data_IF_590544395076
#
_entry.id   IF_590544395076
#
_cell.length_a   1.000
_cell.length_b   1.000
_cell.length_c   1.000
_cell.angle_alpha   90.00
_cell.angle_beta   90.00
_cell.angle_gamma   90.00
#
_symmetry.space_group_name_H-M   'P 1'
#
loop_
_entity.id
_entity.type
_entity.pdbx_description
1 polymer ?
#
# COMPACT_ATOMS: atom_id res chain seq x y z
N UNK A 1 13.11 -49.70 -23.67
CA UNK A 1 13.49 -48.32 -23.59
C UNK A 1 12.80 -47.25 -23.19
N UNK A 2 12.67 -47.06 -21.86
CA UNK A 2 11.28 -46.71 -21.37
C UNK A 2 11.44 -45.47 -20.88
N UNK A 3 10.52 -44.51 -21.26
CA UNK A 3 11.04 -42.49 -20.88
C UNK A 3 10.61 -42.90 -19.50
N UNK A 4 11.32 -42.02 -18.60
CA UNK A 4 11.12 -41.55 -16.86
C UNK A 4 10.12 -40.55 -17.21
N UNK A 5 9.35 -40.96 -16.15
CA UNK A 5 7.79 -40.35 -16.10
C UNK A 5 8.20 -39.16 -15.74
N UNK A 6 9.03 -38.68 -15.07
CA UNK A 6 9.41 -37.42 -14.50
C UNK A 6 9.05 -36.08 -14.82
N UNK A 7 10.24 -35.77 -15.81
CA UNK A 7 10.44 -34.74 -17.20
C UNK A 7 8.57 -34.63 -18.21
N UNK A 8 7.79 -35.82 -18.52
CA UNK A 8 6.94 -35.42 -18.73
C UNK A 8 6.10 -34.51 -17.65
N UNK A 9 5.90 -34.35 -16.67
CA UNK A 9 5.17 -34.32 -15.43
C UNK A 9 5.41 -32.65 -14.79
N UNK A 10 6.79 -32.61 -15.49
CA UNK A 10 7.39 -31.21 -14.71
C UNK A 10 7.51 -30.43 -15.95
N UNK A 11 7.50 -30.77 -17.17
CA UNK A 11 6.89 -29.78 -18.34
C UNK A 11 5.26 -29.34 -18.50
N UNK A 12 4.68 -30.69 -17.79
CA UNK A 12 3.44 -30.04 -18.04
C UNK A 12 2.79 -29.31 -16.82
N UNK A 13 3.21 -29.36 -15.74
CA UNK A 13 2.62 -28.53 -14.25
C UNK A 13 3.30 -26.97 -14.77
N UNK A 14 4.58 -26.61 -15.65
CA UNK A 14 4.60 -25.53 -15.59
C UNK A 14 3.99 -24.83 -16.72
N UNK A 15 3.75 -25.35 -17.35
CA UNK A 15 2.83 -25.08 -18.77
C UNK A 15 1.22 -24.90 -17.83
N UNK A 16 0.94 -25.47 -17.17
CA UNK A 16 -0.22 -25.30 -16.18
C UNK A 16 -0.52 -24.11 -15.46
N UNK A 17 1.05 -23.99 -15.10
CA UNK A 17 1.51 -22.50 -13.96
C UNK A 17 1.42 -21.54 -14.69
N UNK A 18 1.87 -21.06 -16.02
CA UNK A 18 2.15 -20.23 -17.14
C UNK A 18 0.70 -19.83 -17.28
N UNK A 19 0.18 -20.83 -18.00
CA UNK A 19 -1.80 -20.31 -18.29
C UNK A 19 -2.52 -20.08 -16.89
N UNK A 20 -2.30 -20.27 -15.53
CA UNK A 20 -2.38 -19.95 -14.59
C UNK A 20 -2.36 -18.38 -14.19
N UNK A 21 -1.18 -18.20 -14.42
CA UNK A 21 -0.41 -16.53 -13.97
C UNK A 21 -1.33 -15.81 -15.02
N UNK A 22 -1.41 -16.19 -16.71
CA UNK A 22 -2.23 -15.17 -17.49
C UNK A 22 -3.50 -15.45 -17.17
N UNK A 23 -4.34 -16.20 -16.82
CA UNK A 23 -5.16 -16.30 -16.53
C UNK A 23 -5.56 -15.16 -15.04
N UNK A 24 -4.75 -15.40 -14.17
CA UNK A 24 -4.82 -14.05 -13.17
C UNK A 24 -4.74 -12.81 -13.54
N UNK A 25 -3.62 -12.83 -14.43
CA UNK A 25 -3.88 -11.14 -15.09
C UNK A 25 -4.76 -10.82 -15.33
N UNK A 26 -5.26 -11.58 -16.12
CA UNK A 26 -6.48 -11.14 -17.01
C UNK A 26 -7.44 -11.05 -16.07
N UNK A 27 -7.95 -11.55 -15.05
CA UNK A 27 -8.78 -11.49 -13.83
C UNK A 27 -8.38 -9.85 -13.14
N UNK A 28 -7.28 -9.39 -12.69
CA UNK A 28 -6.77 -8.42 -12.20
C UNK A 28 -7.26 -7.34 -13.62
N UNK A 29 -7.23 -7.72 -14.22
CA UNK A 29 -7.31 -6.47 -15.47
C UNK A 29 -8.83 -6.01 -15.99
N UNK A 30 -9.78 -7.11 -16.04
CA UNK A 30 -11.42 -7.31 -15.28
C UNK A 30 -11.25 -6.34 -14.77
N UNK A 31 -10.99 -7.00 -13.51
CA UNK A 31 -11.17 -5.86 -11.82
C UNK A 31 -10.97 -4.46 -12.08
N UNK A 32 -9.71 -4.15 -12.44
CA UNK A 32 -9.45 -2.95 -12.57
C UNK A 32 -10.36 -2.18 -13.80
N UNK A 33 -11.01 -2.71 -14.62
CA UNK A 33 -11.75 -2.43 -16.11
C UNK A 33 -12.88 -1.99 -15.70
N UNK A 34 -13.75 -3.11 -14.42
CA UNK A 34 -14.76 -2.97 -13.65
C UNK A 34 -15.22 -1.81 -12.94
N UNK A 35 -13.78 -1.49 -11.99
CA UNK A 35 -13.48 -0.45 -11.15
C UNK A 35 -14.06 0.97 -11.82
N UNK A 36 -12.96 1.04 -12.56
CA UNK A 36 -12.72 2.15 -13.60
C UNK A 36 -13.86 2.59 -14.63
N UNK A 37 -14.91 1.57 -14.57
CA UNK A 37 -16.40 1.88 -15.30
C UNK A 37 -17.10 3.06 -14.75
N UNK A 38 -17.29 2.90 -13.24
CA UNK A 38 -18.11 3.66 -12.38
C UNK A 38 -16.74 4.77 -12.49
N UNK A 39 -16.37 5.65 -13.25
CA UNK A 39 -15.53 6.80 -12.88
C UNK A 39 -15.88 8.36 -11.97
N UNK A 40 -17.29 8.36 -11.93
CA UNK A 40 -17.73 9.09 -11.18
C UNK A 40 -17.66 8.74 -9.75
N UNK A 41 -17.81 7.28 -9.71
CA UNK A 41 -17.96 6.72 -8.03
C UNK A 41 -15.96 7.06 -7.54
N UNK A 42 -15.36 6.56 -8.60
CA UNK A 42 -13.83 6.23 -8.28
C UNK A 42 -13.69 8.16 -7.87
N UNK A 43 -13.71 8.76 -8.76
CA UNK A 43 -13.69 10.13 -8.38
C UNK A 43 -13.73 10.82 -6.98
N UNK A 44 -15.22 10.23 -7.06
CA UNK A 44 -15.83 11.10 -5.37
C UNK A 44 -15.13 10.10 -4.28
N UNK A 45 -14.72 8.63 -4.27
CA UNK A 45 -14.04 8.16 -3.89
C UNK A 45 -12.51 8.37 -3.77
N UNK A 46 -12.06 8.68 -4.15
CA UNK A 46 -10.26 9.42 -4.64
C UNK A 46 -10.64 10.70 -3.97
N UNK A 47 -11.49 11.57 -4.33
CA UNK A 47 -12.00 13.17 -3.60
C UNK A 47 -11.89 12.48 -1.97
N UNK A 48 -13.30 11.97 -1.45
CA UNK A 48 -13.22 11.99 -0.41
C UNK A 48 -12.01 11.26 0.82
N UNK A 49 -11.49 10.51 -0.01
CA UNK A 49 -10.44 10.19 0.64
C UNK A 49 -9.04 11.12 0.84
N UNK A 50 -9.23 11.97 0.11
CA UNK A 50 -7.95 13.30 -0.78
C UNK A 50 -8.35 14.53 0.93
N UNK A 51 -9.31 14.43 0.85
CA UNK A 51 -9.79 15.74 2.07
C UNK A 51 -9.43 15.06 3.45
N UNK A 52 -10.00 13.62 3.83
CA UNK A 52 -9.62 13.03 4.74
C UNK A 52 -8.09 12.98 5.16
N UNK A 53 -7.50 12.74 4.53
CA UNK A 53 -6.22 12.63 4.74
C UNK A 53 -5.38 14.47 4.77
N UNK A 54 -5.68 15.13 3.46
CA UNK A 54 -5.23 16.32 3.77
C UNK A 54 -5.71 17.45 4.91
N UNK A 55 -7.48 17.57 5.66
CA UNK A 55 -7.34 17.58 7.00
C UNK A 55 -6.49 17.43 7.79
N UNK A 56 -5.86 15.80 8.03
CA UNK A 56 -5.02 15.52 9.10
C UNK A 56 -4.07 16.02 8.88
N UNK A 57 -3.43 15.93 7.50
CA UNK A 57 -1.95 17.05 7.62
C UNK A 57 -2.15 18.30 7.53
N UNK A 58 -3.36 19.02 7.32
CA UNK A 58 -3.28 20.13 7.93
C UNK A 58 -3.49 20.34 9.08
N UNK A 59 -4.04 19.53 10.07
CA UNK A 59 -4.31 20.05 11.62
C UNK A 59 -2.81 19.75 12.17
N UNK A 60 -2.13 18.71 11.85
CA UNK A 60 -0.55 18.11 12.70
C UNK A 60 -0.25 19.98 12.23
N UNK A 61 0.07 20.49 10.40
CA UNK A 61 0.47 21.44 9.93
C UNK A 61 0.45 22.61 10.63
N UNK A 62 -1.08 22.37 11.47
CA UNK A 62 -1.37 24.05 12.09
C UNK A 62 -0.69 23.89 13.47
N UNK A 63 -1.12 23.02 13.98
CA UNK A 63 -0.28 22.33 15.36
C UNK A 63 1.42 22.80 15.83
N UNK A 64 2.19 22.44 14.78
CA UNK A 64 3.09 22.65 14.54
C UNK A 64 3.63 23.93 14.28
N UNK A 65 2.37 24.63 13.76
CA UNK A 65 2.86 26.27 13.57
C UNK A 65 2.99 26.70 14.78
N UNK A 66 1.34 26.17 15.92
CA UNK A 66 1.28 26.99 16.86
C UNK A 66 2.44 26.70 17.93
N UNK A 67 3.42 25.59 18.19
CA UNK A 67 4.08 24.64 18.69
C UNK A 67 5.51 25.16 18.34
N UNK A 68 6.07 25.36 17.28
CA UNK A 68 7.24 25.46 16.91
C UNK A 68 8.33 24.75 16.54
N UNK A 69 8.61 23.63 17.70
CA UNK A 69 9.00 22.98 17.28
C UNK A 69 8.70 21.60 18.84
N UNK A 70 8.48 20.28 18.39
CA UNK A 70 8.49 19.24 19.23
C UNK A 70 10.16 18.51 19.45
N UNK A 71 10.79 18.17 20.73
CA UNK A 71 11.19 17.90 20.89
C UNK A 71 12.73 18.20 20.64
N UNK A 72 12.97 19.32 20.00
CA UNK A 72 13.92 19.64 18.83
C UNK A 72 13.93 18.89 17.85
N UNK A 73 12.97 19.25 17.03
CA UNK A 73 12.44 18.59 16.10
C UNK A 73 11.56 19.47 14.78
N UNK A 74 12.10 20.12 13.82
CA UNK A 74 11.27 21.21 13.01
C UNK A 74 10.38 20.81 12.38
N UNK A 75 9.26 21.99 12.27
CA UNK A 75 7.83 21.68 11.54
C UNK A 75 7.86 20.42 10.45
N UNK A 76 8.87 20.68 9.25
CA UNK A 76 9.23 19.73 8.37
C UNK A 76 9.43 18.53 8.89
N UNK A 77 10.31 18.48 9.48
CA UNK A 77 10.57 16.93 9.86
C UNK A 77 9.60 16.12 10.31
N UNK A 78 8.79 16.32 11.25
CA UNK A 78 7.60 15.76 11.87
C UNK A 78 6.52 15.76 11.10
N UNK A 79 5.93 16.65 10.06
CA UNK A 79 5.25 16.25 8.75
C UNK A 79 5.73 14.86 8.12
N UNK A 80 7.16 15.20 7.61
CA UNK A 80 7.47 13.75 6.95
C UNK A 80 7.41 12.30 7.09
N UNK A 81 7.68 12.52 8.97
CA UNK A 81 7.47 11.14 9.81
C UNK A 81 6.17 10.98 9.77
N UNK A 82 5.04 11.75 9.68
CA UNK A 82 3.78 11.49 9.58
C UNK A 82 3.14 11.43 8.23
N UNK A 83 4.01 11.92 7.02
CA UNK A 83 3.95 11.35 5.51
C UNK A 83 4.35 9.58 5.77
N UNK A 84 5.42 9.32 5.95
CA UNK A 84 6.38 8.25 5.56
C UNK A 84 5.68 7.40 6.26
N UNK A 85 4.91 7.46 8.05
CA UNK A 85 4.06 6.58 8.83
C UNK A 85 2.93 6.34 7.31
N UNK A 86 2.33 6.84 6.93
CA UNK A 86 0.87 7.10 6.51
C UNK A 86 1.17 5.89 5.15
N UNK A 87 2.48 6.52 4.41
CA UNK A 87 2.93 6.11 3.21
C UNK A 87 2.54 4.48 3.85
N UNK A 88 3.87 3.91 4.40
CA UNK A 88 3.89 3.00 4.96
C UNK A 88 2.69 1.72 5.20
N UNK A 89 1.70 2.58 6.25
CA UNK A 89 0.53 2.39 6.36
C UNK A 89 -0.07 1.92 5.48
N UNK A 90 -0.64 2.86 4.18
CA UNK A 90 -1.15 2.49 3.12
C UNK A 90 -0.62 2.00 2.18
N UNK A 91 0.70 1.47 2.16
CA UNK A 91 1.22 0.04 1.27
C UNK A 91 1.03 -1.33 1.76
N UNK A 92 0.93 -0.99 3.29
CA UNK A 92 0.49 -2.19 4.08
C UNK A 92 -0.99 -2.79 3.91
N UNK A 93 -1.55 -1.72 4.05
CA UNK A 93 -3.29 -2.07 3.68
C UNK A 93 -3.71 -2.25 2.56
N UNK A 94 -2.79 -1.72 1.16
CA UNK A 94 -3.20 -2.34 -0.17
C UNK A 94 -3.47 -3.19 -0.34
N UNK A 95 -2.22 -4.26 0.58
CA UNK A 95 -2.39 -5.60 0.35
C UNK A 95 -3.11 -6.05 1.37
N UNK A 96 -2.72 -6.06 2.19
CA UNK A 96 -3.64 -6.96 3.43
C UNK A 96 -4.57 -6.68 3.82
N UNK A 97 -5.18 -5.27 4.13
CA UNK A 97 -6.53 -4.90 4.60
C UNK A 97 -7.84 -5.35 4.34
N UNK A 98 -7.99 -5.32 2.78
CA UNK A 98 -9.10 -5.74 2.35
C UNK A 98 -9.43 -7.46 2.25
N UNK A 99 -8.41 -8.16 1.95
CA UNK A 99 -8.78 -9.52 1.84
C UNK A 99 -8.91 -10.18 3.15
N UNK A 100 -8.13 -9.60 4.30
CA UNK A 100 -8.22 -10.21 5.39
C UNK A 100 -9.91 -9.95 6.82
N UNK A 101 -9.99 -8.36 5.94
CA UNK A 101 -11.08 -8.18 6.67
C UNK A 101 -12.22 -8.61 6.25
N UNK A 102 -12.53 -9.06 4.89
CA UNK A 102 -13.94 -9.82 4.14
C UNK A 102 -13.39 -11.43 3.94
N UNK A 103 -11.81 -11.64 4.52
CA UNK A 103 -11.96 -13.68 4.97
C UNK A 103 -13.06 -14.12 6.04
N UNK A 104 -13.17 -13.44 7.27
CA UNK A 104 -14.18 -14.00 8.00
C UNK A 104 -15.91 -14.23 7.13
N UNK A 105 -16.32 -13.58 6.68
CA UNK A 105 -17.43 -13.34 6.07
C UNK A 105 -17.96 -14.36 5.16
N UNK A 106 -16.45 -14.63 4.16
CA UNK A 106 -16.61 -15.77 3.44
C UNK A 106 -16.05 -17.16 3.71
N UNK A 107 -15.53 -17.47 5.28
CA UNK A 107 -15.15 -18.53 5.81
C UNK A 107 -17.11 -18.81 6.18
N UNK A 108 -17.75 -17.88 6.80
CA UNK A 108 -19.14 -17.83 7.16
C UNK A 108 -20.18 -17.97 6.05
N UNK A 109 -19.75 -17.81 5.22
CA UNK A 109 -20.54 -18.05 3.51
C UNK A 109 -20.36 -19.52 3.13
N UNK A 110 -19.13 -20.00 3.39
CA UNK A 110 -19.10 -20.99 2.69
C UNK A 110 -18.35 -20.99 1.42
N UNK A 111 -18.21 -19.38 0.99
CA UNK A 111 -17.67 -19.03 -0.10
C UNK A 111 -15.82 -19.03 -0.26
N UNK A 112 -15.35 -19.67 1.26
CA UNK A 112 -13.47 -19.83 1.29
C UNK A 112 -13.67 -21.50 0.80
N UNK A 113 -14.37 -22.22 1.03
CA UNK A 113 -14.61 -24.03 0.63
C UNK A 113 -14.50 -23.91 -0.82
N UNK A 114 -15.63 -23.53 -1.60
CA UNK A 114 -15.02 -23.58 -3.47
C UNK A 114 -14.20 -22.86 -3.59
N UNK A 115 -13.38 -21.75 -2.81
CA UNK A 115 -12.28 -21.61 -3.08
C UNK A 115 -11.31 -22.60 -3.25
N UNK A 116 -11.25 -23.56 -2.31
CA UNK A 116 -10.09 -24.55 -2.06
C UNK A 116 -10.02 -25.66 -2.98
N UNK A 117 -11.34 -25.99 -3.47
CA UNK A 117 -11.43 -26.78 -4.29
C UNK A 117 -10.75 -26.44 -5.88
N UNK A 118 -10.14 -25.09 -5.65
CA UNK A 118 -9.62 -24.85 -7.15
C UNK A 118 -8.30 -25.15 -7.12
N UNK A 119 -7.38 -25.40 -8.20
CA UNK A 119 -5.81 -25.82 -8.24
C UNK A 119 -4.90 -24.66 -8.25
N UNK A 120 -5.43 -23.39 -7.61
CA UNK A 120 -4.80 -22.37 -7.19
C UNK A 120 -4.62 -21.80 -5.78
N UNK A 121 -3.27 -21.10 -5.78
CA UNK A 121 -3.01 -20.63 -4.58
C UNK A 121 -3.63 -20.21 -4.07
N UNK A 122 -5.23 -20.36 -3.02
CA UNK A 122 -6.09 -19.22 -2.04
C UNK A 122 -5.68 -18.14 -1.78
N UNK A 123 -4.78 -18.07 -1.75
CA UNK A 123 -4.27 -16.24 -0.98
C UNK A 123 -3.95 -15.49 -1.98
N UNK A 124 -3.31 -15.84 -2.93
CA UNK A 124 -3.38 -14.95 -4.45
C UNK A 124 -4.21 -14.58 -4.55
N UNK A 125 -5.27 -15.79 -4.95
CA UNK A 125 -6.85 -15.60 -5.63
C UNK A 125 -7.25 -14.81 -5.00
N UNK A 126 -7.43 -14.76 -3.83
CA UNK A 126 -8.32 -13.80 -2.62
C UNK A 126 -7.79 -12.13 -2.74
N UNK A 127 -6.54 -12.14 -2.73
CA UNK A 127 -5.52 -10.53 -2.80
C UNK A 127 -6.11 -10.02 -4.14
N UNK A 128 -6.47 -10.97 -5.27
CA UNK A 128 -6.48 -10.37 -6.50
C UNK A 128 -7.89 -9.70 -6.60
N UNK A 129 -8.38 -11.39 -6.43
CA UNK A 129 -10.27 -10.57 -6.66
C UNK A 129 -10.92 -9.37 -5.45
N UNK A 130 -10.09 -9.55 -4.65
CA UNK A 130 -10.34 -7.96 -3.26
C UNK A 130 -9.42 -6.81 -3.77
N UNK A 131 -8.81 -6.91 -4.65
CA UNK A 131 -7.83 -5.64 -5.15
C UNK A 131 -8.53 -4.86 -5.41
N UNK A 132 -8.49 -3.77 -4.29
CA UNK A 132 -9.78 -2.41 -4.22
C UNK A 132 -8.87 -1.12 -4.52
N UNK A 133 -8.84 -0.59 -6.00
CA UNK A 133 -8.47 0.92 -6.46
C UNK A 133 -8.39 1.69 -5.12
N UNK A 134 -9.34 1.71 -4.35
CA UNK A 134 -9.67 3.07 -3.54
C UNK A 134 -8.30 3.35 -2.64
N UNK A 135 -7.77 2.06 -2.23
CA UNK A 135 -6.24 2.25 -1.76
C UNK A 135 -5.23 2.94 -2.34
N UNK A 136 -5.17 3.11 -3.36
CA UNK A 136 -4.37 3.42 -4.57
C UNK A 136 -4.18 5.13 -4.26
N UNK A 137 -5.35 5.66 -3.63
CA UNK A 137 -5.28 7.03 -4.11
C UNK A 137 -4.66 7.54 -2.13
N UNK A 138 -4.92 6.75 -1.12
CA UNK A 138 -3.90 6.68 0.08
C UNK A 138 -2.59 6.84 -0.20
N UNK A 139 -1.79 5.80 -1.01
CA UNK A 139 -0.59 5.88 -1.45
C UNK A 139 -0.03 6.97 -1.91
N UNK A 140 -0.91 7.32 -3.16
CA UNK A 140 -0.41 8.42 -3.83
C UNK A 140 -0.50 10.14 -3.06
N UNK A 141 -1.60 9.95 -2.19
CA UNK A 141 -1.37 11.27 -1.37
C UNK A 141 -0.40 10.98 -0.51
N UNK A 142 0.18 10.28 0.21
CA UNK A 142 1.07 9.57 0.96
C UNK A 142 2.62 9.93 0.20
N UNK A 143 2.94 9.67 -1.21
CA UNK A 143 3.74 9.83 -1.66
C UNK A 143 4.01 11.20 -2.06
N UNK A 144 2.87 12.20 -2.25
CA UNK A 144 2.25 13.66 -2.65
C UNK A 144 3.19 14.02 -1.28
N UNK A 145 2.95 14.38 -0.35
CA UNK A 145 3.35 14.80 1.30
C UNK A 145 4.56 14.74 1.63
N UNK A 146 4.90 13.29 1.05
CA UNK A 146 6.65 13.27 1.38
C UNK A 146 7.07 14.02 0.52
N UNK A 147 6.77 13.97 -0.97
CA UNK A 147 7.21 14.88 -1.79
C UNK A 147 7.40 16.22 -1.75
N UNK A 148 5.96 16.94 -1.29
CA UNK A 148 6.47 18.33 -0.53
C UNK A 148 6.96 18.48 0.64
N UNK A 149 7.02 17.60 1.53
CA UNK A 149 8.14 17.74 2.54
C UNK A 149 9.66 17.21 2.11
N UNK A 150 9.94 16.57 1.26
CA UNK A 150 11.68 16.83 0.70
C UNK A 150 11.37 18.41 -0.52
N UNK A 151 10.69 18.66 -0.54
CA UNK A 151 11.19 20.06 -1.43
C UNK A 151 11.65 20.94 -0.38
N UNK A 152 10.69 20.98 0.76
CA UNK A 152 10.63 22.13 1.25
C UNK A 152 11.90 21.95 2.42
N UNK A 153 12.47 20.73 2.88
CA UNK A 153 13.51 20.29 4.38
C UNK A 153 14.61 20.54 3.35
N UNK A 154 14.99 20.61 2.04
CA UNK A 154 16.36 20.89 1.53
C UNK A 154 17.26 19.41 2.08
N UNK A 155 16.37 17.98 2.08
CA UNK A 155 17.20 17.31 2.82
C UNK A 155 18.42 16.92 2.25
N UNK A 156 19.66 17.20 2.57
CA UNK A 156 20.79 16.67 2.67
C UNK A 156 20.73 15.23 3.44
N UNK A 157 20.56 13.97 2.53
CA UNK A 157 20.29 12.59 3.22
C UNK A 157 22.07 12.63 3.44
N UNK A 158 22.75 13.63 4.73
CA UNK A 158 23.76 13.26 5.15
C UNK A 158 23.59 12.13 6.07
N UNK A 159 23.70 10.66 5.55
CA UNK A 159 23.87 9.34 6.48
C UNK A 159 25.41 9.70 7.31
N UNK A 160 26.03 10.30 7.23
CA UNK A 160 26.98 10.79 7.79
C UNK A 160 26.62 11.73 9.06
N UNK A 161 25.51 12.52 9.18
CA UNK A 161 25.10 13.33 10.42
C UNK A 161 24.07 12.38 11.48
N UNK A 162 23.93 11.20 10.77
CA UNK A 162 22.98 10.16 12.43
C UNK A 162 24.94 9.71 13.55
N UNK A 163 25.78 9.30 12.77
CA UNK A 163 26.94 8.67 13.58
C UNK A 163 27.62 10.05 14.49
N UNK A 164 27.30 11.19 13.65
CA UNK A 164 27.46 12.32 14.27
C UNK A 164 26.66 13.06 15.34
N UNK A 165 26.10 12.73 16.93
CA UNK A 165 25.32 13.27 17.75
C UNK A 165 26.10 14.32 18.07
N UNK A 166 25.52 15.39 17.10
CA UNK A 166 26.10 16.79 17.30
C UNK A 166 25.08 17.51 18.95
N UNK A 167 26.20 18.59 19.61
CA UNK A 167 25.74 18.55 20.27
C UNK A 167 24.66 20.41 20.58
N UNK A 168 24.11 20.08 19.99
CA UNK A 168 23.48 21.53 19.53
C UNK A 168 22.13 21.58 20.35
N UNK A 169 21.30 20.60 20.64
CA UNK A 169 20.22 20.41 22.11
C UNK A 169 20.80 20.97 23.36
N UNK A 170 21.88 20.83 23.31
CA UNK A 170 22.43 21.65 25.02
C UNK A 170 22.45 23.14 24.85
N UNK A 171 22.37 23.29 23.81
CA UNK A 171 22.24 24.87 24.08
C UNK A 171 21.11 25.49 24.34
N UNK A 172 20.35 25.47 24.84
CA UNK A 172 18.74 26.27 25.04
C UNK A 172 18.02 25.66 25.98
N UNK A 173 18.70 25.02 27.26
CA UNK A 173 18.51 25.14 28.75
C UNK A 173 19.25 26.28 29.70
#
# INVERSE_FOLDING_TARGET
MGMVPGAAQNIRSRRLAMEYASLYWTFIRINIKAKTEYRAAFLLTFLSRGIVWSTEFALIWVLLYRFESIAGWGQYEVMFLYALNLTSYSMAAFFCFHPFTKLPAKVQSGEFDELLTKPMNPLLYLMSREFTASYFSNVAFGLLFIGICIYHLDLSLGIWDYAFCSPRSLAAC
#
